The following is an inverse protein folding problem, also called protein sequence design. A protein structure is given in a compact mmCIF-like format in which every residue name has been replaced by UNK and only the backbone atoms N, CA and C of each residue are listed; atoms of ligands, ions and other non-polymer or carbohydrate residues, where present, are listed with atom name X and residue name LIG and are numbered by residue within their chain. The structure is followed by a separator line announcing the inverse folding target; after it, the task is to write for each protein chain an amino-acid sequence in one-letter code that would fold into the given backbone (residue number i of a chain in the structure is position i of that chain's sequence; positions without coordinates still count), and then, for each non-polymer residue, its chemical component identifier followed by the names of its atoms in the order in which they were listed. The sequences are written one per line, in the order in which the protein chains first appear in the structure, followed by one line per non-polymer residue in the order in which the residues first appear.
data_IF_029639634318
#
_entry.id   IF_029639634318
#
_cell.length_a   1.000
_cell.length_b   1.000
_cell.length_c   1.000
_cell.angle_alpha   90.00
_cell.angle_beta   90.00
_cell.angle_gamma   90.00
#
_symmetry.space_group_name_H-M   'P 1'
#
loop_
_entity.id
_entity.type
_entity.pdbx_description
1 polymer ?
#
# COMPACT_ATOMS: atom_id res chain seq x y z
N UNK A 1 7.15 -2.03 18.73
CA UNK A 1 7.26 -2.61 20.20
C UNK A 1 7.73 -4.16 20.37
N UNK A 2 7.13 -4.80 20.05
CA UNK A 2 7.54 -6.81 20.17
C UNK A 2 8.45 -7.28 19.48
N UNK A 3 8.83 -6.55 18.59
CA UNK A 3 10.09 -6.65 17.68
C UNK A 3 10.91 -7.87 18.52
N UNK A 4 11.64 -6.87 19.46
CA UNK A 4 13.06 -7.57 20.45
C UNK A 4 12.26 -9.02 21.14
N UNK A 5 11.09 -9.18 21.34
CA UNK A 5 10.43 -10.66 21.82
C UNK A 5 10.43 -11.41 20.18
N UNK A 6 10.69 -11.39 19.62
CA UNK A 6 9.72 -12.42 18.66
C UNK A 6 11.28 -13.67 18.08
N UNK A 7 10.65 -14.62 17.90
CA UNK A 7 11.79 -15.24 17.21
C UNK A 7 12.54 -14.89 16.50
N UNK A 8 13.62 -15.27 15.57
CA UNK A 8 14.21 -14.65 14.57
C UNK A 8 13.77 -14.76 13.31
N UNK A 9 13.44 -15.95 13.37
CA UNK A 9 12.45 -15.92 11.66
C UNK A 9 10.89 -15.59 11.74
N UNK A 10 10.85 -14.80 12.56
CA UNK A 10 10.00 -13.68 12.67
C UNK A 10 9.74 -12.33 12.11
N UNK A 11 10.99 -12.30 13.67
CA UNK A 11 11.98 -10.92 13.25
C UNK A 11 12.28 -10.37 11.65
N UNK A 12 12.70 -11.16 11.30
CA UNK A 12 13.66 -11.32 10.06
C UNK A 12 12.86 -10.81 8.91
N UNK A 13 11.34 -11.28 9.39
CA UNK A 13 10.28 -10.94 7.98
C UNK A 13 9.33 -9.63 8.37
N UNK A 14 9.73 -8.11 9.53
CA UNK A 14 8.85 -7.56 9.89
C UNK A 14 9.71 -6.32 9.12
N UNK A 15 9.67 -5.00 9.20
CA UNK A 15 10.32 -3.74 9.22
C UNK A 15 10.82 -3.80 10.61
N UNK A 16 12.22 -3.41 10.56
CA UNK A 16 12.92 -2.61 11.62
C UNK A 16 12.36 -1.46 12.37
N UNK A 17 12.45 -0.97 11.35
CA UNK A 17 11.59 0.90 11.77
C UNK A 17 10.41 0.99 10.55
N UNK A 18 9.18 1.52 10.87
CA UNK A 18 8.62 2.32 9.89
C UNK A 18 8.98 3.69 9.56
N UNK A 19 9.62 4.04 8.53
CA UNK A 19 9.86 5.62 8.47
C UNK A 19 8.67 5.95 7.57
N UNK A 20 8.18 7.05 8.28
CA UNK A 20 6.91 8.11 7.59
C UNK A 20 6.99 8.01 6.18
N UNK A 21 6.18 8.53 5.67
CA UNK A 21 6.08 8.63 3.90
C UNK A 21 6.52 9.89 4.06
N UNK A 22 7.34 10.05 2.57
CA UNK A 22 7.57 11.41 2.11
C UNK A 22 6.05 12.21 1.39
N UNK A 23 6.43 13.13 1.33
CA UNK A 23 5.26 14.12 0.97
C UNK A 23 5.04 13.79 -0.60
N UNK A 24 4.16 13.92 -0.98
CA UNK A 24 3.15 13.31 -2.45
C UNK A 24 3.36 14.96 -3.67
N UNK A 25 3.82 14.66 -4.68
CA UNK A 25 3.52 15.89 -5.80
C UNK A 25 2.23 16.15 -5.79
N UNK A 26 2.43 17.66 -5.51
CA UNK A 26 0.71 17.79 -6.50
C UNK A 26 -0.03 17.44 -7.37
N UNK A 27 -0.68 17.40 -7.77
CA UNK A 27 -1.80 17.52 -8.91
C UNK A 27 -1.40 18.08 -9.93
N UNK A 28 -0.61 18.07 -10.73
CA UNK A 28 0.37 19.25 -12.03
C UNK A 28 -0.07 18.55 -13.48
N UNK A 29 0.06 17.08 -13.51
CA UNK A 29 0.12 17.04 -15.29
C UNK A 29 -1.02 16.18 -16.05
N UNK A 30 -1.16 16.64 -17.41
CA UNK A 30 -2.12 16.37 -17.70
C UNK A 30 -2.89 14.41 -17.57
N UNK A 31 -2.12 13.60 -17.55
CA UNK A 31 -1.70 11.84 -17.78
C UNK A 31 -2.01 12.08 -16.10
N UNK A 32 -3.04 10.92 -16.06
CA UNK A 32 -3.54 10.82 -14.05
C UNK A 32 -3.44 9.98 -14.33
N UNK A 33 -3.62 8.96 -12.82
CA UNK A 33 -4.21 7.61 -12.60
C UNK A 33 -4.47 7.56 -11.18
N UNK A 34 -5.41 6.77 -10.49
CA UNK A 34 -5.67 6.89 -9.50
C UNK A 34 -5.13 5.56 -8.56
N UNK A 35 -4.48 5.73 -8.15
CA UNK A 35 -4.14 4.54 -7.06
C UNK A 35 -4.56 4.04 -5.51
N UNK A 36 -4.66 3.12 -5.77
CA UNK A 36 -5.20 1.85 -4.73
C UNK A 36 -4.63 2.46 -3.14
N UNK A 37 -4.38 2.45 -2.30
CA UNK A 37 -3.86 2.93 -0.90
C UNK A 37 -3.12 1.32 -0.47
N UNK A 38 -4.62 0.70 -0.45
CA UNK A 38 -4.41 -0.67 -0.26
C UNK A 38 -4.56 -0.70 1.48
N UNK A 39 -4.33 -2.22 2.06
CA UNK A 39 -4.79 -2.07 3.58
C UNK A 39 -3.38 -2.38 4.49
N UNK A 40 -2.12 -3.27 3.77
CA UNK A 40 -0.96 -3.40 4.34
C UNK A 40 -0.48 -3.01 4.35
N UNK A 41 0.40 -2.23 2.94
CA UNK A 41 1.39 -1.16 2.79
C UNK A 41 1.57 0.04 3.42
N UNK A 42 0.41 0.79 3.78
CA UNK A 42 0.30 1.65 4.64
C UNK A 42 0.91 1.27 6.18
N UNK A 43 0.87 0.43 6.52
CA UNK A 43 1.30 0.35 8.17
C UNK A 43 2.82 -0.49 7.86
N UNK A 44 3.30 -1.50 6.82
CA UNK A 44 4.22 -1.90 6.85
C UNK A 44 5.26 -1.45 5.84
N UNK A 45 4.93 -0.71 4.58
CA UNK A 45 5.75 0.18 3.86
C UNK A 45 5.46 1.16 3.55
N UNK A 46 4.90 2.31 4.39
CA UNK A 46 3.86 3.83 4.20
C UNK A 46 4.74 4.42 3.02
N UNK A 47 5.82 4.11 3.00
CA UNK A 47 6.75 5.35 1.77
C UNK A 47 6.58 4.69 0.53
N UNK A 48 6.25 3.57 0.00
CA UNK A 48 6.05 2.61 -1.25
C UNK A 48 5.22 3.41 -2.39
N UNK A 49 3.99 3.85 -1.97
CA UNK A 49 2.75 4.53 -2.99
C UNK A 49 3.51 6.17 -2.83
N UNK A 50 4.05 6.23 -1.45
CA UNK A 50 4.56 8.14 -2.03
C UNK A 50 5.68 8.24 -2.80
N UNK A 51 6.21 7.41 -2.83
CA UNK A 51 7.72 6.41 -3.92
C UNK A 51 7.35 6.47 -4.88
N UNK A 52 6.13 5.95 -5.14
CA UNK A 52 5.50 5.57 -6.71
C UNK A 52 5.28 6.84 -7.10
N UNK A 53 4.65 7.68 -5.97
CA UNK A 53 4.09 8.73 -6.93
C UNK A 53 5.05 9.87 -7.40
N UNK A 54 6.20 9.98 -5.93
CA UNK A 54 7.34 10.38 -6.90
C UNK A 54 8.14 10.39 -8.35
N UNK A 55 7.47 9.12 -8.97
CA UNK A 55 8.21 8.43 -9.51
C UNK A 55 7.40 8.91 -10.79
N UNK A 56 6.12 8.41 -10.78
CA UNK A 56 5.04 8.93 -11.57
C UNK A 56 5.14 10.34 -12.13
N UNK A 57 4.96 11.50 -11.20
CA UNK A 57 5.40 12.64 -11.13
C UNK A 57 6.42 13.22 -11.82
N UNK A 58 7.63 12.63 -12.42
CA UNK A 58 9.10 12.68 -12.65
C UNK A 58 8.93 12.06 -14.48
N UNK A 59 8.10 11.42 -14.34
CA UNK A 59 7.16 10.44 -15.89
C UNK A 59 5.98 11.30 -16.18
N UNK A 60 5.82 12.58 -15.86
CA UNK A 60 4.80 13.25 -16.09
C UNK A 60 3.49 12.78 -15.83
N UNK A 61 2.87 12.04 -15.67
CA UNK A 61 1.81 11.57 -14.63
C UNK A 61 1.48 12.29 -13.18
N UNK A 62 0.02 12.38 -13.14
CA UNK A 62 0.07 13.04 -11.58
C UNK A 62 -0.88 11.55 -10.68
N UNK A 63 -0.71 11.35 -9.39
CA UNK A 63 -1.50 10.39 -9.32
C UNK A 63 -2.15 10.58 -8.09
N UNK A 64 -3.01 10.58 -7.97
CA UNK A 64 -4.49 11.05 -7.11
C UNK A 64 -5.18 9.66 -6.26
N UNK A 65 -5.24 9.81 -5.33
CA UNK A 65 -5.52 8.58 -4.07
C UNK A 65 -6.97 8.28 -4.05
N UNK A 66 -7.28 6.64 -4.26
CA UNK A 66 -8.64 6.49 -3.57
C UNK A 66 -8.47 6.40 -2.24
N UNK A 67 -9.00 7.03 -2.08
CA UNK A 67 -8.50 6.88 0.06
C UNK A 67 -10.10 6.37 0.64
N UNK A 68 -11.20 5.87 -0.68
CA UNK A 68 -12.28 4.81 -0.09
C UNK A 68 -12.44 3.63 -0.15
N UNK A 69 -11.58 3.57 -1.13
CA UNK A 69 -11.02 2.37 -1.78
C UNK A 69 -10.71 1.26 -0.94
N UNK A 70 -11.29 -0.30 -0.72
CA UNK A 70 -11.42 -1.04 0.05
C UNK A 70 -10.38 -2.23 0.24
N UNK A 71 -10.56 -3.35 1.14
CA UNK A 71 -9.50 -4.18 0.64
C UNK A 71 -9.64 -5.29 -0.72
N UNK A 72 -8.60 -4.87 -1.21
CA UNK A 72 -8.71 -5.62 -2.77
C UNK A 72 -8.80 -7.55 -2.43
N UNK A 73 -9.22 -7.89 -1.35
CA UNK A 73 -9.43 -9.65 -1.29
C UNK A 73 -8.12 -10.60 -1.13
N UNK A 74 -7.02 -9.72 -1.79
CA UNK A 74 -6.22 -10.68 -1.52
C UNK A 74 -5.66 -12.36 -0.94
N UNK A 75 -5.73 -11.37 0.65
CA UNK A 75 -5.39 -12.47 1.86
C UNK A 75 -6.29 -13.59 1.55
N UNK A 76 -8.10 -13.26 1.51
CA UNK A 76 -9.11 -14.09 1.41
C UNK A 76 -8.95 -15.35 0.61
N UNK A 77 -8.23 -14.59 -1.07
CA UNK A 77 -7.28 -15.69 -1.63
C UNK A 77 -6.49 -16.89 -1.00
N UNK A 78 -5.66 -16.18 -0.69
CA UNK A 78 -4.64 -16.93 -0.02
C UNK A 78 -5.11 -18.21 0.74
N UNK A 79 -6.16 -17.87 1.78
CA UNK A 79 -6.92 -18.69 2.32
C UNK A 79 -7.94 -19.02 1.80
N UNK A 80 -8.29 -19.75 0.69
CA UNK A 80 -9.27 -20.69 -0.30
C UNK A 80 -10.68 -20.12 0.31
N UNK A 81 -10.49 -18.72 0.04
CA UNK A 81 -11.78 -18.22 0.45
C UNK A 81 -12.28 -17.22 -0.59
N UNK A 82 -12.36 -18.01 -1.95
CA UNK A 82 -12.57 -17.39 -3.32
C UNK A 82 -13.78 -16.11 -3.11
N UNK A 83 -14.84 -16.60 -2.63
CA UNK A 83 -16.21 -15.97 -2.64
C UNK A 83 -16.07 -14.37 -1.72
N UNK A 84 -15.50 -14.46 -0.44
CA UNK A 84 -15.52 -13.07 0.41
C UNK A 84 -14.26 -12.88 -0.33
N UNK A 85 -13.14 -12.87 -1.24
CA UNK A 85 -12.14 -12.57 -1.85
C UNK A 85 -13.12 -11.58 -2.57
N UNK A 86 -13.82 -11.91 -3.56
CA UNK A 86 -14.28 -11.33 -4.80
C UNK A 86 -15.22 -10.36 -3.98
N UNK A 87 -16.23 -10.76 -3.36
CA UNK A 87 -16.85 -9.40 -2.77
C UNK A 87 -16.32 -8.37 -2.11
N UNK A 88 -15.11 -8.56 -1.41
CA UNK A 88 -14.35 -7.67 -0.92
C UNK A 88 -13.75 -6.88 -2.26
N UNK A 89 -13.51 -7.67 -3.08
CA UNK A 89 -12.51 -6.22 -3.75
C UNK A 89 -13.76 -5.58 -5.37
N UNK A 90 -15.42 -6.16 -4.43
CA UNK A 90 -16.01 -5.60 -5.64
C UNK A 90 -17.05 -4.16 -4.79
N UNK A 91 -16.41 -4.08 -3.84
CA UNK A 91 -16.33 -2.90 -2.75
C UNK A 91 -15.53 -1.33 -2.78
#
# INVERSE_FOLDING_TARGET
MLRPFLPEQVRAKLPAETVKAKPRPPLRHKRRVLMLEGCGQPTLSPNTNAATARVLDRLGISVTPANEAGCCGAVDYHLNAQEKGLARAAK
#
